data_IF_347595083747
#
_entry.id   IF_347595083747
#
_cell.length_a   1.000
_cell.length_b   1.000
_cell.length_c   1.000
_cell.angle_alpha   90.00
_cell.angle_beta   90.00
_cell.angle_gamma   90.00
#
_symmetry.space_group_name_H-M   'P 1'
#
loop_
_entity.id
_entity.type
_entity.pdbx_description
1 polymer ?
#
# COMPACT_ATOMS: atom_id res chain seq x y z
N UNK A 1 -11.94 -23.02 7.71
CA UNK A 1 -11.87 -22.50 6.38
C UNK A 1 -13.68 -22.12 6.41
N UNK A 2 -14.68 -22.90 7.45
CA UNK A 2 -15.93 -22.69 7.37
C UNK A 2 -16.83 -21.27 7.83
N UNK A 3 -16.03 -20.51 8.73
CA UNK A 3 -16.80 -19.27 8.90
C UNK A 3 -16.57 -17.68 8.09
N UNK A 4 -15.41 -18.22 7.14
CA UNK A 4 -14.66 -17.17 6.53
C UNK A 4 -16.19 -16.40 5.53
N UNK A 5 -16.19 -15.01 6.14
CA UNK A 5 -17.21 -14.39 4.97
C UNK A 5 -17.00 -14.31 3.29
N UNK A 6 -17.80 -14.17 2.33
CA UNK A 6 -17.39 -14.92 1.39
C UNK A 6 -16.50 -13.43 0.76
N UNK A 7 -16.13 -12.13 1.18
CA UNK A 7 -15.73 -11.19 0.13
C UNK A 7 -14.31 -11.76 0.20
N UNK A 8 -14.12 -11.69 2.13
CA UNK A 8 -13.14 -11.94 2.71
C UNK A 8 -12.12 -13.11 1.86
N UNK A 9 -12.38 -14.02 2.16
CA UNK A 9 -12.51 -15.65 0.97
C UNK A 9 -11.57 -14.97 0.06
N UNK A 10 -12.96 -14.99 -1.11
CA UNK A 10 -12.92 -14.27 -2.22
C UNK A 10 -11.32 -13.76 -2.26
N UNK A 11 -11.02 -12.27 -1.90
CA UNK A 11 -9.89 -11.67 -2.12
C UNK A 11 -8.58 -12.34 -2.09
N UNK A 12 -8.68 -13.22 -0.57
CA UNK A 12 -7.56 -14.23 -0.52
C UNK A 12 -7.02 -14.96 -1.12
N UNK A 13 -8.03 -15.73 -1.93
CA UNK A 13 -7.93 -17.00 -3.00
C UNK A 13 -7.34 -16.09 -4.67
N UNK A 14 -8.14 -15.07 -4.46
CA UNK A 14 -7.33 -14.43 -5.95
C UNK A 14 -6.10 -14.01 -5.59
N UNK A 15 -5.94 -12.98 -4.33
CA UNK A 15 -4.18 -13.04 -4.56
C UNK A 15 -3.38 -14.13 -4.54
N UNK A 16 -3.82 -14.78 -3.75
CA UNK A 16 -3.34 -16.26 -3.98
C UNK A 16 -2.92 -16.54 -5.55
N UNK A 17 -4.00 -16.85 -6.09
CA UNK A 17 -4.23 -17.23 -7.58
C UNK A 17 -3.21 -16.49 -8.51
N UNK A 18 -3.02 -15.11 -7.92
CA UNK A 18 -2.41 -14.03 -8.81
C UNK A 18 -0.81 -14.17 -8.31
N UNK A 19 -0.37 -14.79 -7.27
CA UNK A 19 1.00 -14.72 -7.04
C UNK A 19 1.72 -15.60 -7.49
N UNK A 20 0.81 -17.14 -7.19
CA UNK A 20 0.82 -18.30 -8.21
C UNK A 20 1.58 -18.12 -10.07
N UNK A 21 0.34 -17.15 -10.08
CA UNK A 21 0.05 -17.24 -11.84
C UNK A 21 1.34 -16.34 -12.50
N UNK A 22 2.05 -15.22 -11.21
CA UNK A 22 3.29 -14.31 -11.55
C UNK A 22 4.27 -15.43 -11.40
N UNK A 23 4.32 -16.24 -10.62
CA UNK A 23 5.62 -17.36 -10.39
C UNK A 23 4.98 -18.20 -12.13
N UNK A 24 4.63 -18.83 -11.98
CA UNK A 24 4.71 -19.63 -13.72
C UNK A 24 4.98 -18.67 -14.66
N UNK A 25 3.91 -17.42 -14.97
CA UNK A 25 4.82 -16.28 -15.88
C UNK A 25 5.61 -16.15 -16.14
N UNK A 26 6.36 -15.43 -14.90
CA UNK A 26 8.05 -15.52 -15.03
C UNK A 26 8.92 -16.51 -15.36
N UNK A 27 8.75 -17.87 -15.37
CA UNK A 27 9.34 -19.08 -15.61
C UNK A 27 9.24 -18.77 -17.48
N UNK A 28 8.08 -18.27 -18.14
CA UNK A 28 8.05 -18.37 -19.44
C UNK A 28 8.03 -16.62 -19.68
N UNK A 29 9.37 -15.87 -19.08
CA UNK A 29 9.56 -14.44 -19.93
C UNK A 29 8.84 -13.14 -18.93
N UNK A 30 7.75 -13.82 -18.57
CA UNK A 30 6.86 -12.87 -18.72
C UNK A 30 6.85 -12.21 -16.92
N UNK A 31 7.34 -10.68 -16.48
CA UNK A 31 7.11 -10.53 -15.66
C UNK A 31 5.55 -9.97 -15.36
N UNK A 32 4.70 -10.67 -14.24
CA UNK A 32 3.65 -10.11 -14.33
C UNK A 32 3.00 -9.03 -13.75
N UNK A 33 4.17 -8.83 -12.56
CA UNK A 33 4.55 -7.44 -11.27
C UNK A 33 4.49 -6.57 -12.02
N UNK A 34 5.58 -6.26 -13.37
CA UNK A 34 5.84 -5.33 -14.06
C UNK A 34 4.43 -5.20 -15.13
N UNK A 35 3.52 -5.59 -15.47
CA UNK A 35 2.69 -5.41 -16.26
C UNK A 35 1.63 -4.94 -15.61
N UNK A 36 1.06 -5.68 -14.04
CA UNK A 36 -0.20 -5.31 -13.50
C UNK A 36 0.45 -4.62 -12.50
N UNK A 37 1.53 -4.43 -11.64
CA UNK A 37 1.92 -3.67 -11.16
C UNK A 37 1.85 -1.91 -11.26
N UNK A 38 1.35 -1.17 -10.32
CA UNK A 38 1.95 0.25 -10.49
C UNK A 38 2.27 0.73 -11.21
N UNK A 39 2.67 1.18 -12.25
CA UNK A 39 4.15 1.97 -12.43
C UNK A 39 3.45 3.44 -12.41
N UNK A 40 4.69 4.41 -12.44
CA UNK A 40 4.39 6.20 -12.11
C UNK A 40 4.17 6.53 -13.24
N UNK A 41 3.50 7.61 -13.07
CA UNK A 41 1.95 7.86 -14.41
C UNK A 41 3.16 8.58 -15.54
N UNK A 42 4.20 9.20 -15.28
CA UNK A 42 5.10 9.18 -16.15
C UNK A 42 5.88 8.19 -16.99
N UNK A 43 5.36 7.01 -16.61
CA UNK A 43 6.07 5.67 -16.85
C UNK A 43 5.26 5.42 -18.58
N UNK A 44 6.70 5.25 -19.34
CA UNK A 44 6.00 4.55 -20.68
C UNK A 44 5.10 3.26 -20.57
N UNK A 45 5.25 2.75 -19.70
CA UNK A 45 4.82 1.22 -18.77
C UNK A 45 3.01 1.32 -18.41
N UNK A 46 3.13 2.69 -17.38
CA UNK A 46 1.94 3.03 -17.20
C UNK A 46 0.56 2.82 -18.14
N UNK A 47 -0.14 2.19 -16.70
CA UNK A 47 -1.21 2.06 -17.76
C UNK A 47 -2.73 2.43 -16.90
N UNK A 48 -4.02 3.03 -16.47
CA UNK A 48 -4.68 3.09 -15.54
C UNK A 48 -5.25 1.84 -15.08
N UNK A 49 -5.51 1.00 -15.33
CA UNK A 49 -5.65 -0.39 -15.08
C UNK A 49 -4.86 -0.69 -13.82
N UNK A 50 -3.98 -0.56 -13.62
CA UNK A 50 -2.65 -0.88 -12.87
C UNK A 50 -2.98 -0.34 -11.64
N UNK A 51 -4.02 0.71 -11.53
CA UNK A 51 -4.66 1.73 -9.90
C UNK A 51 -4.98 0.75 -9.37
N UNK A 52 -5.62 -0.67 -10.30
CA UNK A 52 -6.48 -1.88 -9.45
C UNK A 52 -5.46 -2.65 -9.62
N UNK A 53 -4.92 -3.32 -10.58
CA UNK A 53 -4.48 -4.49 -10.40
C UNK A 53 -3.33 -4.50 -9.73
N UNK A 54 -2.56 -3.67 -9.26
CA UNK A 54 -1.37 -3.88 -8.43
C UNK A 54 -1.77 -4.16 -7.44
N UNK A 55 -3.09 -4.00 -6.54
CA UNK A 55 -4.10 -4.99 -5.27
C UNK A 55 -3.73 -6.22 -4.96
N UNK A 56 -3.50 -6.84 -6.46
CA UNK A 56 -3.33 -8.29 -5.96
C UNK A 56 -1.89 -8.87 -6.49
N UNK A 57 -0.58 -8.41 -6.75
CA UNK A 57 0.49 -8.79 -7.49
C UNK A 57 1.27 -8.47 -5.98
N UNK A 58 2.30 -9.38 -5.83
CA UNK A 58 3.19 -9.10 -4.49
C UNK A 58 4.55 -9.47 -5.19
N UNK A 59 5.39 -8.62 -4.24
CA UNK A 59 6.94 -8.76 -4.05
C UNK A 59 7.81 -10.37 -3.88
N UNK A 60 6.57 -11.22 -3.12
CA UNK A 60 7.09 -12.02 -2.57
C UNK A 60 6.66 -12.89 -1.21
N UNK A 61 6.85 -14.54 -1.21
CA UNK A 61 5.90 -14.68 -0.25
C UNK A 61 5.41 -13.85 1.29
N UNK A 62 6.75 -13.42 1.85
CA UNK A 62 6.54 -12.42 3.14
C UNK A 62 5.57 -11.90 2.91
N UNK A 63 5.44 -11.17 1.95
CA UNK A 63 4.70 -9.70 1.82
C UNK A 63 3.09 -10.37 1.31
N UNK A 64 2.74 -11.50 0.92
CA UNK A 64 1.89 -12.27 -0.04
C UNK A 64 1.16 -12.65 1.79
N UNK A 65 2.01 -13.28 2.47
CA UNK A 65 1.51 -13.98 3.18
C UNK A 65 1.28 -13.07 4.75
N UNK A 66 1.64 -11.65 5.16
CA UNK A 66 1.42 -11.01 5.98
C UNK A 66 0.14 -10.20 5.01
N UNK A 67 0.03 -9.77 3.97
CA UNK A 67 -1.09 -8.91 3.46
C UNK A 67 -2.36 -10.25 3.49
N UNK A 68 -2.25 -11.06 3.44
CA UNK A 68 -3.72 -12.05 3.44
C UNK A 68 -4.06 -12.89 5.35
N UNK A 69 -2.98 -12.42 5.91
CA UNK A 69 -3.43 -13.40 7.32
C UNK A 69 -3.97 -11.76 7.79
N UNK A 70 -3.38 -10.17 7.53
CA UNK A 70 -4.39 -8.88 7.87
C UNK A 70 -5.50 -8.99 7.47
N UNK A 71 -6.02 -9.47 6.33
CA UNK A 71 -6.81 -9.42 5.63
C UNK A 71 -8.10 -10.39 5.87
N UNK A 72 -7.15 -11.51 6.38
CA UNK A 72 -8.24 -12.93 7.29
C UNK A 72 -8.30 -12.43 8.59
N UNK A 73 -7.47 -12.23 9.46
CA UNK A 73 -7.92 -11.29 11.18
C UNK A 73 -8.58 -10.22 10.69
N UNK A 74 -8.25 -9.26 10.00
CA UNK A 74 -8.92 -8.22 10.49
C UNK A 74 -10.76 -7.83 9.84
N UNK A 75 -10.31 -8.65 8.17
CA UNK A 75 -11.13 -7.89 7.05
C UNK A 75 -12.40 -9.52 7.46
N UNK A 76 -12.10 -10.08 7.91
CA UNK A 76 -13.31 -10.75 8.06
C UNK A 76 -14.69 -10.12 9.16
N UNK A 77 -14.12 -9.58 10.37
CA UNK A 77 -14.53 -9.00 11.35
C UNK A 77 -15.39 -7.80 10.91
N UNK A 78 -14.66 -7.11 9.86
CA UNK A 78 -15.27 -5.68 9.33
C UNK A 78 -16.64 -6.26 8.18
N UNK A 79 -16.01 -7.26 7.32
CA UNK A 79 -17.23 -7.70 6.64
C UNK A 79 -18.23 -8.71 7.23
N UNK A 80 -17.91 -9.12 8.29
CA UNK A 80 -19.40 -9.28 9.36
C UNK A 80 -20.28 -8.61 9.85
N UNK A 81 -19.28 -6.98 10.00
CA UNK A 81 -19.75 -6.22 10.33
C UNK A 81 -20.71 -4.95 9.75
N UNK A 82 -20.25 -5.06 8.35
CA UNK A 82 -20.86 -4.29 7.68
C UNK A 82 -21.58 -4.74 6.40
N UNK A 83 -21.39 -6.20 6.31
CA UNK A 83 -22.08 -7.15 4.94
C UNK A 83 -20.99 -6.72 4.08
N UNK A 84 -20.95 -8.02 2.78
CA UNK A 84 -20.33 -8.26 1.76
C UNK A 84 -19.67 -6.86 0.87
N UNK A 85 -20.54 -6.29 0.38
CA UNK A 85 -21.11 -5.51 -0.41
C UNK A 85 -19.86 -3.77 -0.04
N UNK A 86 -20.40 -3.64 1.30
CA UNK A 86 -19.60 -2.25 1.67
C UNK A 86 -18.01 -2.50 2.02
N UNK A 87 -17.79 -3.89 2.64
CA UNK A 87 -16.61 -4.26 2.91
C UNK A 87 -15.53 -4.60 1.51
N UNK A 88 -16.41 -4.68 0.68
CA UNK A 88 -15.71 -5.02 -0.86
C UNK A 88 -15.54 -3.45 -1.18
N UNK A 89 -16.48 -2.36 -1.12
CA UNK A 89 -16.45 -1.29 -2.04
C UNK A 89 -15.00 -0.43 -1.11
N UNK A 90 -15.15 -0.86 0.15
CA UNK A 90 -14.19 0.39 1.07
C UNK A 90 -12.93 -0.71 0.71
N UNK A 91 -12.82 -1.82 0.27
CA UNK A 91 -11.23 -2.46 0.12
C UNK A 91 -10.73 -1.96 -1.12
N UNK A 92 -11.85 -1.69 -2.20
CA UNK A 92 -11.13 -1.17 -3.40
C UNK A 92 -11.10 0.09 -3.47
N UNK A 93 -11.89 0.84 -2.54
CA UNK A 93 -11.76 2.48 -2.93
C UNK A 93 -10.54 2.64 -2.20
N UNK A 94 -9.97 2.19 -0.76
CA UNK A 94 -9.20 2.76 0.17
C UNK A 94 -7.81 2.08 -0.96
N UNK A 95 -7.74 1.08 -1.61
CA UNK A 95 -6.73 0.14 -2.16
C UNK A 95 -6.27 1.57 -3.91
N UNK A 96 -7.39 1.70 -4.45
CA UNK A 96 -7.30 2.97 -5.26
C UNK A 96 -6.60 3.90 -4.82
N UNK A 97 -7.28 4.21 -3.48
CA UNK A 97 -7.01 5.76 -2.69
C UNK A 97 -5.00 5.84 -2.18
N UNK A 98 -4.84 4.75 -1.98
CA UNK A 98 -3.06 4.29 -1.66
C UNK A 98 -2.72 4.50 -3.01
N UNK A 99 -2.78 3.99 -3.94
CA UNK A 99 -2.16 4.33 -5.23
C UNK A 99 -1.76 5.88 -5.59
N UNK A 100 -3.63 6.36 -5.47
CA UNK A 100 -3.40 8.02 -5.67
C UNK A 100 -2.21 8.48 -5.03
N UNK A 101 -2.36 8.01 -3.80
CA UNK A 101 -1.14 8.97 -2.70
C UNK A 101 -0.02 8.30 -3.03
N UNK A 102 0.27 7.46 -3.43
CA UNK A 102 1.65 7.17 -3.76
C UNK A 102 2.03 7.93 -5.20
N UNK A 103 1.39 7.76 -6.39
CA UNK A 103 1.88 8.67 -7.84
C UNK A 103 1.94 10.19 -6.89
N UNK A 104 1.17 10.96 -5.95
CA UNK A 104 1.26 12.08 -5.45
C UNK A 104 2.14 12.37 -5.21
N UNK A 105 3.04 11.15 -4.04
CA UNK A 105 4.05 11.41 -3.23
C UNK A 105 5.04 11.40 -3.68
N UNK A 106 5.15 10.28 -5.08
CA UNK A 106 6.45 9.97 -5.71
C UNK A 106 6.80 11.33 -6.51
N UNK A 107 5.83 12.35 -7.25
CA UNK A 107 5.38 13.37 -7.98
C UNK A 107 6.16 14.41 -7.59
N UNK A 108 5.84 14.67 -6.47
CA UNK A 108 6.38 15.54 -5.54
C UNK A 108 8.12 15.58 -5.15
N UNK A 109 8.02 14.13 -4.49
CA UNK A 109 9.27 13.42 -4.60
C UNK A 109 10.10 13.56 -5.34
N UNK A 110 9.80 13.58 -6.91
CA UNK A 110 10.96 13.18 -7.62
C UNK A 110 10.86 14.07 -8.98
N UNK A 111 9.46 14.88 -8.71
CA UNK A 111 9.52 16.13 -9.73
C UNK A 111 10.83 16.60 -9.74
N UNK A 112 11.81 17.34 -9.39
CA UNK A 112 12.91 18.05 -9.04
C UNK A 112 14.10 17.21 -10.06
N UNK A 113 13.90 16.24 -9.37
CA UNK A 113 15.05 14.78 -10.19
C UNK A 113 15.12 14.50 -11.60
N UNK A 114 13.23 14.71 -11.84
CA UNK A 114 12.91 13.93 -13.25
C UNK A 114 13.10 14.98 -14.40
N UNK A 115 12.96 16.61 -14.15
CA UNK A 115 12.73 17.73 -14.78
C UNK A 115 14.51 17.75 -15.69
N UNK A 116 15.46 17.50 -14.50
CA UNK A 116 16.73 17.66 -14.61
C UNK A 116 17.71 16.24 -15.18
N UNK A 117 16.95 15.11 -15.55
CA UNK A 117 17.76 14.18 -15.40
C UNK A 117 18.36 14.27 -16.92
N UNK A 118 18.09 14.86 -17.97
CA UNK A 118 18.98 14.72 -19.32
C UNK A 118 19.90 15.81 -18.96
N UNK A 119 19.84 16.59 -18.31
CA UNK A 119 21.21 18.09 -17.63
C UNK A 119 21.66 17.15 -17.11
N UNK A 120 22.02 15.78 -15.95
CA UNK A 120 22.54 14.94 -15.14
C UNK A 120 23.11 14.31 -15.64
N UNK A 121 22.90 13.98 -17.27
CA UNK A 121 23.57 12.83 -18.29
C UNK A 121 24.39 13.84 -18.83
N UNK A 122 24.48 15.18 -18.76
CA UNK A 122 25.71 15.92 -19.15
C UNK A 122 26.94 16.47 -17.94
N UNK A 123 26.76 15.88 -17.08
CA UNK A 123 27.57 16.27 -15.88
C UNK A 123 28.65 15.31 -15.80
N UNK A 124 29.83 15.41 -15.17
CA UNK A 124 30.62 14.17 -15.03
C UNK A 124 30.12 13.38 -13.90
N UNK A 125 30.07 12.04 -14.17
CA UNK A 125 29.52 10.81 -13.29
C UNK A 125 29.77 11.28 -11.57
N UNK A 126 30.87 11.62 -11.19
CA UNK A 126 31.32 11.80 -9.79
C UNK A 126 30.42 13.54 -9.45
N UNK A 127 30.12 13.77 -10.52
CA UNK A 127 29.62 15.61 -10.01
C UNK A 127 28.58 15.72 -8.87
N UNK A 128 28.83 16.00 -7.87
CA UNK A 128 28.40 16.43 -6.64
C UNK A 128 26.78 17.32 -6.94
N UNK A 129 25.48 16.58 -7.17
CA UNK A 129 24.50 17.75 -7.46
C UNK A 129 23.38 17.74 -5.89
N UNK A 130 23.52 19.18 -5.41
CA UNK A 130 22.13 18.81 -4.01
C UNK A 130 20.96 19.22 -5.39
N UNK A 131 20.33 18.64 -4.38
CA UNK A 131 18.61 18.87 -4.65
C UNK A 131 17.93 18.28 -3.16
N UNK A 132 17.31 19.47 -3.07
CA UNK A 132 16.24 19.09 -1.48
C UNK A 132 16.79 18.86 -0.31
N UNK A 133 18.01 19.42 0.15
CA UNK A 133 19.08 19.30 1.03
C UNK A 133 20.19 18.33 0.67
N UNK A 134 19.52 17.40 -0.22
CA UNK A 134 20.63 15.78 -0.30
C UNK A 134 21.48 16.17 -1.07
N UNK A 135 22.67 15.78 -1.41
CA UNK A 135 23.69 16.07 -2.23
C UNK A 135 24.15 14.69 -2.66
N UNK A 136 24.09 14.10 -4.00
CA UNK A 136 24.51 12.91 -4.87
C UNK A 136 25.37 13.13 -6.01
N UNK A 137 26.22 12.14 -6.36
CA UNK A 137 26.59 12.06 -7.92
C UNK A 137 25.33 12.18 -8.95
N UNK A 138 25.48 12.70 -9.82
CA UNK A 138 24.96 12.77 -11.08
C UNK A 138 24.69 11.16 -11.44
N UNK A 139 24.93 10.36 -11.03
CA UNK A 139 25.08 8.58 -11.93
C UNK A 139 24.40 8.63 -10.60
N UNK A 140 24.26 8.61 -9.33
CA UNK A 140 23.27 8.10 -8.37
C UNK A 140 21.83 8.79 -8.32
N UNK A 141 21.89 10.31 -9.03
CA UNK A 141 20.46 10.29 -9.15
C UNK A 141 20.02 10.38 -10.50
N UNK A 142 20.44 9.24 -11.68
CA UNK A 142 19.71 9.21 -13.09
C UNK A 142 19.69 7.56 -12.83
N UNK A 143 20.31 6.95 -11.36
CA UNK A 143 20.05 5.32 -10.99
C UNK A 143 18.36 5.86 -10.12
N UNK A 144 18.48 7.02 -9.09
CA UNK A 144 16.80 6.90 -8.48
C UNK A 144 16.18 7.15 -9.58
N UNK A 145 16.35 8.23 -10.73
CA UNK A 145 15.25 8.46 -11.86
C UNK A 145 14.73 7.28 -12.69
N UNK A 146 15.81 6.18 -12.61
CA UNK A 146 15.16 5.23 -13.29
C UNK A 146 14.54 3.93 -12.42
N UNK A 147 15.14 4.18 -11.42
CA UNK A 147 14.37 2.95 -10.44
C UNK A 147 12.99 3.34 -10.40
N UNK A 148 12.56 4.80 -9.84
CA UNK A 148 11.32 5.39 -9.71
C UNK A 148 10.04 4.95 -10.96
N UNK A 149 11.13 4.70 -12.29
CA UNK A 149 10.12 4.72 -13.41
C UNK A 149 9.89 3.36 -13.95
N UNK A 150 10.98 2.36 -13.73
CA UNK A 150 10.69 1.14 -13.37
C UNK A 150 10.29 0.25 -12.97
N UNK A 151 10.34 0.25 -11.53
CA UNK A 151 9.73 -0.57 -10.44
C UNK A 151 8.60 0.13 -10.11
N UNK A 152 7.66 -1.14 -10.35
CA UNK A 152 6.25 -0.55 -9.59
C UNK A 152 5.90 -0.77 -8.73
N UNK A 153 5.22 -0.20 -7.79
CA UNK A 153 4.14 -0.23 -6.63
C UNK A 153 3.66 -1.98 -6.96
N UNK A 154 3.24 -2.49 -5.95
CA UNK A 154 2.55 -3.72 -5.40
C UNK A 154 2.14 -4.21 -4.35
N UNK A 155 1.18 -4.74 -4.45
CA UNK A 155 0.90 -4.93 -2.76
C UNK A 155 -0.54 -4.55 -2.80
N UNK A 156 -1.52 -5.70 -1.79
CA UNK A 156 -2.64 -5.19 -0.96
C UNK A 156 -2.81 -4.60 -0.17
N UNK A 157 -1.23 -4.20 0.65
CA UNK A 157 -0.77 -3.63 1.70
C UNK A 157 -1.54 -2.10 1.78
N UNK A 158 -1.78 -1.70 0.93
CA UNK A 158 -2.84 0.24 0.70
C UNK A 158 -4.02 -0.36 1.52
N UNK A 159 -4.75 -1.44 0.45
CA UNK A 159 -6.26 -1.62 1.26
C UNK A 159 -6.49 -2.41 2.66
N UNK A 160 -4.86 -3.01 2.72
CA UNK A 160 -4.46 -3.52 4.56
C UNK A 160 -4.67 -2.63 5.20
N UNK A 161 -3.54 -1.47 5.01
CA UNK A 161 -3.98 -0.46 5.90
C UNK A 161 -5.37 0.20 6.28
N UNK A 162 -6.16 0.41 5.28
CA UNK A 162 -7.00 1.04 5.00
C UNK A 162 -7.90 0.26 6.31
N UNK A 163 -8.62 -1.38 6.02
CA UNK A 163 -8.78 -2.33 6.94
C UNK A 163 -8.35 -2.30 8.78
N UNK A 164 -6.53 -2.22 9.00
CA UNK A 164 -6.14 -1.54 9.68
C UNK A 164 -6.95 -0.68 10.83
N UNK A 165 -7.02 0.58 10.29
CA UNK A 165 -7.67 2.09 10.41
C UNK A 165 -8.93 1.66 10.86
N UNK A 166 -10.21 0.75 9.93
CA UNK A 166 -11.47 0.77 10.13
C UNK A 166 -11.09 0.07 11.56
N UNK A 167 -10.81 -1.07 11.74
CA UNK A 167 -10.64 -2.09 12.90
C UNK A 167 -10.56 -1.12 13.66
N UNK A 168 -8.98 -0.27 14.01
CA UNK A 168 -9.09 0.67 14.97
C UNK A 168 -9.85 1.42 15.47
N UNK A 169 -11.02 2.62 14.50
CA UNK A 169 -12.26 3.14 14.42
C UNK A 169 -13.25 2.10 15.46
N UNK A 170 -13.33 1.28 15.04
CA UNK A 170 -14.50 0.69 15.39
C UNK A 170 -14.94 -0.06 16.40
N UNK A 171 -13.39 -0.34 16.70
CA UNK A 171 -13.23 -1.51 17.94
C UNK A 171 -11.80 -0.76 18.72
N UNK A 172 -11.69 0.51 19.04
CA UNK A 172 -10.59 1.49 19.46
C UNK A 172 -9.52 0.48 20.90
N UNK A 173 -11.22 -0.52 21.77
CA UNK A 173 -10.64 -1.06 22.94
C UNK A 173 -10.21 -2.35 23.01
N UNK A 174 -10.32 -2.78 21.85
CA UNK A 174 -10.17 -4.40 21.56
C UNK A 174 -8.56 -4.45 21.53
N UNK A 175 -7.63 -5.81 22.58
CA UNK A 175 -6.88 -5.61 22.56
C UNK A 175 -6.32 -7.26 21.37
N UNK A 176 -5.48 -6.56 21.14
CA UNK A 176 -4.50 -7.47 20.15
C UNK A 176 -3.65 -7.96 20.99
N UNK A 177 -3.05 -9.38 20.24
CA UNK A 177 -1.72 -9.85 20.78
C UNK A 177 -0.67 -9.59 19.58
N UNK A 178 0.57 -8.79 19.74
CA UNK A 178 1.43 -9.52 18.91
C UNK A 178 2.71 -10.32 19.38
N UNK A 179 2.89 -11.01 18.56
CA UNK A 179 4.30 -11.75 18.50
C UNK A 179 5.39 -11.15 18.19
N UNK A 180 6.47 -11.01 19.54
CA UNK A 180 6.34 -11.43 20.24
C UNK A 180 6.15 -10.78 21.62
N UNK A 181 5.39 -10.05 21.63
CA UNK A 181 5.29 -8.89 22.71
C UNK A 181 4.59 -9.14 23.66
N UNK A 182 5.15 -9.27 24.73
CA UNK A 182 4.61 -10.17 26.23
C UNK A 182 2.93 -9.39 26.89
N UNK A 183 2.45 -8.72 26.28
CA UNK A 183 1.30 -7.90 26.39
C UNK A 183 0.69 -7.71 24.93
N UNK A 184 -0.83 -7.93 25.12
CA UNK A 184 -1.93 -7.08 24.54
C UNK A 184 -1.91 -5.53 24.31
N UNK A 185 -2.30 -5.32 22.73
CA UNK A 185 -2.05 -3.93 23.09
C UNK A 185 -3.29 -3.31 22.56
N UNK A 186 -4.20 -2.56 22.71
CA UNK A 186 -5.40 -1.97 22.70
C UNK A 186 -5.34 -1.36 21.12
N UNK A 187 -6.61 -1.68 20.05
CA UNK A 187 -6.44 -1.53 18.80
C UNK A 187 -6.03 0.19 17.97
N UNK A 188 -6.45 0.82 18.83
CA UNK A 188 -6.18 2.16 18.33
C UNK A 188 -4.82 2.71 19.03
N UNK A 189 -4.38 2.42 19.84
CA UNK A 189 -2.47 2.40 20.15
C UNK A 189 -1.74 1.84 18.73
N UNK A 190 -2.21 0.39 18.36
CA UNK A 190 -1.63 -0.15 17.55
C UNK A 190 -1.49 0.66 16.05
N UNK A 191 -3.16 1.06 15.54
CA UNK A 191 -2.67 1.77 14.43
C UNK A 191 -2.45 3.17 14.59
N UNK A 192 -2.27 3.45 15.54
CA UNK A 192 -1.49 5.13 16.07
C UNK A 192 -0.10 4.62 15.51
N UNK A 193 0.54 3.94 16.55
CA UNK A 193 1.90 3.21 16.51
C UNK A 193 1.86 2.75 14.46
N UNK A 194 0.87 2.45 14.32
CA UNK A 194 1.47 2.32 12.53
C UNK A 194 1.58 3.58 11.83
N UNK A 195 0.68 4.19 12.01
CA UNK A 195 0.78 5.71 11.11
C UNK A 195 1.70 6.34 11.27
N UNK A 196 2.30 6.55 12.90
CA UNK A 196 3.48 7.37 13.16
C UNK A 196 5.21 6.70 12.47
N UNK A 197 5.10 5.18 12.68
CA UNK A 197 5.78 4.24 12.30
C UNK A 197 6.44 4.65 10.48
N UNK A 198 4.90 4.14 9.60
CA UNK A 198 5.40 4.37 8.08
C UNK A 198 5.49 5.95 7.89
N UNK A 199 5.08 6.86 8.41
CA UNK A 199 4.96 8.31 8.61
C UNK A 199 6.72 8.60 8.45
N UNK A 200 7.23 7.99 9.31
CA UNK A 200 8.54 7.96 10.04
C UNK A 200 9.79 7.87 9.03
N UNK A 201 9.26 6.17 8.59
CA UNK A 201 9.79 5.56 7.73
C UNK A 201 9.70 5.70 6.19
N UNK A 202 8.85 6.37 5.64
CA UNK A 202 8.66 7.27 4.62
C UNK A 202 9.74 8.49 4.57
N UNK A 203 9.87 9.21 5.64
CA UNK A 203 10.31 10.01 5.54
C UNK A 203 12.20 9.82 5.56
N UNK A 204 12.08 9.05 6.31
CA UNK A 204 13.48 8.36 6.69
C UNK A 204 14.52 7.82 5.67
N UNK A 205 13.39 6.63 5.33
CA UNK A 205 14.20 5.03 4.94
C UNK A 205 13.90 5.34 3.63
N UNK A 206 14.72 4.56 3.31
CA UNK A 206 14.94 4.29 1.36
C UNK A 206 14.90 2.83 1.15
N UNK A 207 14.11 1.83 1.97
CA UNK A 207 13.99 0.71 1.96
C UNK A 207 13.61 -0.02 0.53
N UNK A 208 12.44 0.53 0.15
CA UNK A 208 12.01 0.61 -1.56
C UNK A 208 10.34 -0.18 -1.10
N UNK A 209 10.33 0.04 0.46
CA UNK A 209 8.65 0.26 0.73
C UNK A 209 8.11 1.51 0.43
N UNK A 210 6.49 0.82 -0.48
CA UNK A 210 5.75 2.14 -0.23
C UNK A 210 4.80 2.99 0.83
N UNK A 211 5.44 3.05 1.42
CA UNK A 211 5.09 3.95 3.28
C UNK A 211 4.01 4.51 2.84
N UNK A 212 4.05 5.95 1.89
CA UNK A 212 3.28 6.95 1.65
C UNK A 212 1.46 5.67 0.60
N UNK A 213 1.84 4.69 0.06
CA UNK A 213 0.90 4.42 -0.44
C UNK A 213 -0.14 3.32 0.91
N UNK A 214 0.18 2.86 1.84
CA UNK A 214 -0.09 2.33 3.20
C UNK A 214 -0.88 3.31 3.84
N UNK A 215 0.60 4.85 4.09
CA UNK A 215 -0.41 6.35 4.26
C UNK A 215 -1.67 6.44 4.18
N UNK A 216 -1.68 6.31 2.77
CA UNK A 216 -2.80 6.73 1.75
C UNK A 216 -3.94 5.85 2.14
N UNK A 217 -3.89 4.58 2.02
CA UNK A 217 -4.89 3.85 2.40
C UNK A 217 -5.30 4.02 4.22
N UNK A 218 -4.83 4.13 5.07
CA UNK A 218 -5.42 4.58 6.25
C UNK A 218 -5.84 6.04 5.69
N UNK A 219 -5.43 6.67 5.42
CA UNK A 219 -6.30 8.50 5.12
C UNK A 219 -8.01 8.21 4.44
N UNK A 220 -7.35 7.16 3.42
CA UNK A 220 -8.75 7.17 2.77
C UNK A 220 -10.00 6.33 3.30
N UNK A 221 -9.05 5.23 3.89
CA UNK A 221 -10.32 4.78 5.03
C UNK A 221 -10.99 5.60 6.27
N UNK A 222 -10.18 6.36 7.08
CA UNK A 222 -10.62 7.42 8.17
C UNK A 222 -11.35 8.46 7.75
N UNK A 223 -11.14 8.90 6.23
CA UNK A 223 -12.26 10.46 5.57
C UNK A 223 -13.61 9.03 5.54
N UNK A 224 -13.42 7.70 4.48
CA UNK A 224 -14.66 6.67 4.41
C UNK A 224 -15.40 6.54 5.76
N UNK A 225 -14.66 5.91 6.37
CA UNK A 225 -15.76 5.75 8.09
C UNK A 225 -16.23 6.76 8.38
N UNK A 226 -15.05 8.53 8.43
CA UNK A 226 -15.92 9.57 9.00
C UNK A 226 -17.31 10.18 8.15
N UNK A 227 -17.09 10.41 6.79
CA UNK A 227 -18.08 9.97 6.10
C UNK A 227 -19.63 9.40 6.54
N UNK A 228 -19.10 8.08 6.27
CA UNK A 228 -20.55 7.31 6.75
C UNK A 228 -21.12 7.33 7.92
N UNK A 229 -20.08 7.93 8.93
CA UNK A 229 -21.01 8.41 10.65
C UNK A 229 -21.83 9.67 10.87
N UNK A 230 -21.12 10.78 9.93
CA UNK A 230 -22.10 11.56 9.35
C UNK A 230 -23.25 11.40 8.52
N UNK A 231 -23.08 10.14 7.67
CA UNK A 231 -24.69 10.00 7.02
C UNK A 231 -25.77 9.32 7.63
N UNK A 232 -25.09 9.39 9.19
CA UNK A 232 -26.39 7.75 9.57
C UNK A 232 -26.20 6.66 9.85
N UNK A 233 -25.37 6.06 8.91
CA UNK A 233 -24.82 4.59 8.95
C UNK A 233 -24.35 4.44 10.49
N UNK A 234 -25.67 3.47 10.86
CA UNK A 234 -25.56 3.16 11.96
C UNK A 234 -24.39 1.93 12.48
N UNK A 235 -23.25 2.77 13.15
CA UNK A 235 -22.18 1.96 13.33
C UNK A 235 -22.50 2.40 14.94
N UNK A 236 -23.41 1.65 15.73
CA UNK A 236 -23.05 1.41 16.67
C UNK A 236 -21.94 1.62 17.49
N UNK A 237 -21.21 2.58 18.66
CA UNK A 237 -20.22 2.42 19.12
C UNK A 237 -20.28 0.56 19.91
N UNK A 238 -19.14 0.02 19.28
CA UNK A 238 -19.28 -1.06 20.00
C UNK A 238 -18.26 -0.76 21.16
N UNK A 239 -18.75 -0.34 22.24
CA UNK A 239 -17.76 -0.15 23.66
C UNK A 239 -17.18 -1.26 24.29
#
# INVERSE_FOLDING_TARGET
MNNTPPVTKNLIIINILCFFAAIVAERYGVNLNDVLGLHYFESEKFRLYQLFTYMFMHSGFEHILFNMFAVWMFGRILETVWGPQRFLFYYVLCGIGAGLVQEVTQYFEFLPVMHDMAQFLTFPSEASIPINGTTRSAEQWVAICQRIISVPTVGASGAVYAILMAFGMMFPNQEIFIIPLPMPIKAKWLIIGYFVLELGMGIMSNDGIAHFAHLGGMIFGFLLIMYWRKKGGGYGRYS
#
